data_IF_070966573229
#
_entry.id   IF_070966573229
#
_cell.length_a   1.000
_cell.length_b   1.000
_cell.length_c   1.000
_cell.angle_alpha   90.00
_cell.angle_beta   90.00
_cell.angle_gamma   90.00
#
_symmetry.space_group_name_H-M   'P 1'
#
loop_
_entity.id
_entity.type
_entity.pdbx_description
1 polymer ?
#
# COMPACT_ATOMS: atom_id res chain seq x y z
N UNK A 1 9.79 -48.84 -54.07
CA UNK A 1 10.46 -47.87 -54.62
C UNK A 1 10.31 -46.37 -54.79
N UNK A 2 9.03 -45.87 -54.62
CA UNK A 2 9.02 -44.79 -54.26
C UNK A 2 8.85 -44.13 -52.93
N UNK A 3 8.21 -45.09 -51.94
CA UNK A 3 8.66 -44.72 -50.51
C UNK A 3 9.66 -45.14 -49.65
N UNK A 4 10.76 -45.40 -50.20
CA UNK A 4 12.26 -45.61 -49.61
C UNK A 4 13.32 -44.17 -50.21
N UNK A 5 12.78 -44.00 -51.05
CA UNK A 5 13.39 -42.47 -51.37
C UNK A 5 13.31 -41.22 -50.34
N UNK A 6 11.65 -41.47 -50.07
CA UNK A 6 11.68 -40.04 -48.67
C UNK A 6 11.99 -40.07 -47.21
N UNK A 7 12.17 -41.46 -47.13
CA UNK A 7 13.08 -41.18 -45.46
C UNK A 7 14.59 -41.45 -45.75
N UNK A 8 15.18 -41.50 -46.46
CA UNK A 8 16.91 -41.41 -46.49
C UNK A 8 17.28 -39.50 -47.24
N UNK A 9 16.37 -38.80 -47.35
CA UNK A 9 16.86 -37.42 -47.63
C UNK A 9 17.39 -36.29 -46.65
N UNK A 10 17.02 -36.49 -45.31
CA UNK A 10 17.74 -35.77 -44.16
C UNK A 10 18.08 -36.52 -43.26
N UNK A 11 19.21 -36.39 -43.52
CA UNK A 11 20.71 -37.05 -42.28
C UNK A 11 22.13 -37.04 -43.12
N UNK A 12 21.98 -35.41 -44.11
CA UNK A 12 23.28 -35.01 -43.79
C UNK A 12 23.63 -33.93 -42.71
N UNK A 13 24.05 -34.78 -41.69
CA UNK A 13 25.25 -33.97 -40.82
C UNK A 13 25.82 -33.14 -41.24
N UNK A 14 25.57 -31.90 -41.68
CA UNK A 14 25.94 -30.75 -42.18
C UNK A 14 26.35 -29.66 -40.69
N UNK A 15 27.50 -29.52 -40.24
CA UNK A 15 28.12 -28.39 -39.97
C UNK A 15 26.87 -27.99 -38.79
N UNK A 16 26.42 -28.65 -37.26
CA UNK A 16 26.23 -27.49 -36.84
C UNK A 16 27.20 -26.61 -36.26
N UNK A 17 27.42 -25.20 -36.49
CA UNK A 17 27.91 -24.42 -35.69
C UNK A 17 27.16 -24.27 -34.03
N UNK A 18 28.13 -24.05 -32.97
CA UNK A 18 26.99 -23.82 -32.05
C UNK A 18 26.26 -22.16 -32.80
N UNK A 19 25.10 -22.23 -31.95
CA UNK A 19 24.74 -21.24 -32.12
C UNK A 19 24.83 -20.10 -31.54
N UNK A 20 25.05 -19.17 -31.93
CA UNK A 20 26.10 -17.45 -31.99
C UNK A 20 25.41 -17.31 -30.75
N UNK A 21 25.84 -16.20 -29.68
CA UNK A 21 25.76 -15.60 -28.75
C UNK A 21 24.43 -14.86 -28.77
N UNK A 22 24.51 -14.07 -30.10
CA UNK A 22 23.27 -13.25 -30.94
C UNK A 22 21.78 -14.25 -31.51
N UNK A 23 21.69 -15.50 -31.53
CA UNK A 23 20.29 -16.69 -31.97
C UNK A 23 20.00 -16.67 -30.25
N UNK A 24 20.91 -17.02 -29.59
CA UNK A 24 20.48 -17.51 -27.85
C UNK A 24 19.78 -16.09 -27.04
N UNK A 25 20.30 -14.67 -27.35
CA UNK A 25 19.52 -13.74 -26.96
C UNK A 25 18.02 -13.12 -28.25
N UNK A 26 18.14 -13.78 -29.13
CA UNK A 26 17.10 -13.44 -30.06
C UNK A 26 16.18 -14.51 -29.64
N UNK A 27 16.32 -15.52 -29.24
CA UNK A 27 15.29 -16.68 -28.99
C UNK A 27 14.96 -16.31 -27.38
N UNK A 28 15.78 -15.77 -26.47
CA UNK A 28 14.81 -15.34 -25.47
C UNK A 28 15.05 -13.78 -24.92
N UNK A 29 14.88 -13.33 -26.12
CA UNK A 29 13.87 -12.26 -26.48
C UNK A 29 12.36 -12.29 -26.88
N UNK A 30 12.15 -13.05 -27.95
CA UNK A 30 11.40 -13.58 -28.61
C UNK A 30 10.08 -14.65 -27.99
N UNK A 31 10.74 -15.36 -26.08
CA UNK A 31 9.72 -15.90 -25.30
C UNK A 31 9.19 -15.15 -24.24
N UNK A 32 9.86 -13.85 -24.17
CA UNK A 32 9.22 -12.78 -22.98
C UNK A 32 7.96 -12.25 -23.75
N UNK A 33 6.67 -12.40 -23.20
CA UNK A 33 5.79 -12.58 -23.43
C UNK A 33 6.01 -10.53 -23.16
N UNK A 34 5.40 -9.54 -24.10
CA UNK A 34 5.24 -8.05 -23.34
C UNK A 34 4.31 -7.91 -22.02
N UNK A 35 4.97 -6.85 -21.30
CA UNK A 35 4.24 -6.57 -20.15
C UNK A 35 2.45 -6.07 -20.82
N UNK A 36 1.85 -6.64 -20.04
CA UNK A 36 0.73 -6.22 -20.58
C UNK A 36 0.21 -4.79 -20.13
N UNK A 37 -0.25 -3.75 -20.91
CA UNK A 37 -0.54 -2.32 -20.40
C UNK A 37 -1.20 -1.99 -19.26
N UNK A 38 -1.53 -3.19 -18.72
CA UNK A 38 -1.77 -2.28 -16.66
C UNK A 38 -0.84 -2.87 -16.16
N UNK A 39 -0.15 -3.93 -16.65
CA UNK A 39 1.77 -3.91 -15.73
C UNK A 39 2.50 -2.43 -16.02
N UNK A 40 2.23 -2.17 -17.46
CA UNK A 40 3.15 -1.19 -17.54
C UNK A 40 2.56 0.25 -17.14
N UNK A 41 1.64 0.45 -16.65
CA UNK A 41 1.56 1.44 -15.59
C UNK A 41 2.08 1.41 -14.03
N UNK A 42 1.33 -0.14 -13.47
CA UNK A 42 1.89 -0.11 -12.13
C UNK A 42 3.23 -0.02 -11.88
N UNK A 43 4.09 -0.70 -13.04
CA UNK A 43 5.69 -0.77 -13.12
C UNK A 43 6.14 0.66 -13.24
N UNK A 44 5.56 1.60 -13.55
CA UNK A 44 5.78 2.78 -14.40
C UNK A 44 5.26 3.47 -12.68
N UNK A 45 4.28 3.46 -12.67
CA UNK A 45 4.25 3.86 -11.24
C UNK A 45 4.66 3.83 -10.20
N UNK A 46 5.38 2.62 -9.79
CA UNK A 46 6.27 2.32 -9.09
C UNK A 46 7.89 2.46 -9.41
N UNK A 47 8.35 2.56 -10.36
CA UNK A 47 9.07 2.99 -10.73
C UNK A 47 9.62 4.95 -10.81
N UNK A 48 8.53 5.50 -10.51
CA UNK A 48 8.52 6.73 -10.46
C UNK A 48 7.85 7.26 -9.35
N UNK A 49 7.31 6.71 -8.90
CA UNK A 49 6.76 7.11 -7.34
C UNK A 49 7.57 6.79 -6.50
N UNK A 50 7.86 8.19 -5.55
CA UNK A 50 8.54 8.12 -4.49
C UNK A 50 7.58 7.43 -3.12
N UNK A 51 8.12 6.51 -2.19
CA UNK A 51 7.68 5.94 -1.45
C UNK A 51 7.12 7.43 -0.50
N UNK A 52 8.07 8.24 -0.04
CA UNK A 52 7.68 9.57 0.96
C UNK A 52 6.65 10.35 0.31
N UNK A 53 6.54 10.29 -1.44
CA UNK A 53 5.51 11.27 -1.73
C UNK A 53 3.84 10.34 -1.66
N UNK A 54 4.16 8.91 -1.56
CA UNK A 54 2.57 7.87 -1.08
C UNK A 54 2.24 8.20 0.36
N UNK A 55 3.09 8.50 0.78
CA UNK A 55 3.00 8.64 2.33
C UNK A 55 2.47 9.49 2.57
N UNK A 56 2.55 10.91 2.24
CA UNK A 56 2.52 11.82 2.11
C UNK A 56 1.01 12.35 1.66
N UNK A 57 0.85 11.59 0.86
CA UNK A 57 -0.68 11.98 -0.09
C UNK A 57 -1.53 10.93 0.95
N UNK A 58 -1.34 10.06 1.41
CA UNK A 58 -2.69 9.26 2.40
C UNK A 58 -2.53 9.96 3.45
N UNK A 59 -1.36 10.80 4.48
CA UNK A 59 -1.60 11.46 5.60
C UNK A 59 -2.08 12.42 5.57
N UNK A 60 -2.18 13.35 4.17
CA UNK A 60 -2.86 14.70 3.84
C UNK A 60 -3.89 14.06 3.53
N UNK A 61 -4.83 13.07 2.96
CA UNK A 61 -6.08 12.64 2.42
C UNK A 61 -6.58 11.96 4.17
N UNK A 62 -6.29 11.56 4.53
CA UNK A 62 -6.44 11.46 5.97
C UNK A 62 -6.83 12.55 6.85
N UNK A 63 -6.29 13.51 6.70
CA UNK A 63 -6.36 14.40 7.65
C UNK A 63 -7.40 15.25 6.88
N UNK A 64 -7.78 15.86 6.11
CA UNK A 64 -8.45 16.68 5.02
C UNK A 64 -9.86 15.63 5.37
N UNK A 65 -9.97 14.40 5.00
CA UNK A 65 -11.23 13.58 5.39
C UNK A 65 -11.70 13.45 6.96
N UNK A 66 -10.69 13.22 7.85
CA UNK A 66 -11.44 13.40 9.33
C UNK A 66 -11.29 15.01 9.93
N UNK A 67 -10.96 15.93 9.21
CA UNK A 67 -11.50 17.48 9.06
C UNK A 67 -12.62 17.82 8.33
N UNK A 68 -13.05 16.93 7.44
CA UNK A 68 -14.55 17.36 6.46
C UNK A 68 -15.54 16.67 7.09
N UNK A 69 -15.26 15.18 7.67
CA UNK A 69 -16.37 14.56 8.30
C UNK A 69 -16.44 15.54 9.84
N UNK A 70 -15.50 15.86 10.26
CA UNK A 70 -16.17 16.69 11.80
C UNK A 70 -16.77 17.98 11.35
N UNK A 71 -16.65 19.09 10.16
CA UNK A 71 -17.19 19.85 9.82
C UNK A 71 -18.93 19.39 9.60
N UNK A 72 -18.71 18.49 8.43
CA UNK A 72 -20.16 17.64 8.45
C UNK A 72 -21.03 17.33 9.48
N UNK A 73 -20.42 16.85 10.59
CA UNK A 73 -21.19 16.53 11.82
C UNK A 73 -21.41 17.42 12.57
N UNK A 74 -20.78 18.73 12.53
CA UNK A 74 -21.26 19.89 13.43
C UNK A 74 -22.51 20.72 12.39
N UNK A 75 -21.90 20.64 10.71
CA UNK A 75 -23.42 21.44 10.14
C UNK A 75 -24.54 19.98 10.52
N UNK A 76 -24.62 18.72 11.01
CA UNK A 76 -25.64 18.22 11.06
C UNK A 76 -26.22 18.51 12.24
N UNK A 77 -25.41 19.08 13.25
CA UNK A 77 -25.81 19.05 14.39
C UNK A 77 -25.60 20.70 15.06
N UNK A 78 -25.94 21.48 13.93
CA UNK A 78 -25.99 22.89 14.36
C UNK A 78 -27.17 23.69 14.83
N UNK A 79 -28.40 22.48 15.50
CA UNK A 79 -29.15 23.09 16.36
C UNK A 79 -28.66 22.71 18.14
N UNK A 80 -28.07 22.24 18.54
CA UNK A 80 -26.74 21.35 19.27
C UNK A 80 -25.85 22.66 19.61
N UNK A 81 -25.43 22.96 21.18
CA UNK A 81 -24.56 23.42 21.48
C UNK A 81 -22.96 23.01 21.36
N UNK A 82 -23.24 22.13 20.92
CA UNK A 82 -21.25 20.66 21.11
C UNK A 82 -20.99 21.00 19.89
N UNK A 83 -20.27 22.33 19.56
CA UNK A 83 -19.44 21.83 18.27
C UNK A 83 -18.58 21.01 18.51
N UNK A 84 -18.09 19.67 17.12
CA UNK A 84 -17.02 19.19 17.59
C UNK A 84 -15.65 19.33 16.94
N UNK A 85 -15.65 20.24 16.13
CA UNK A 85 -14.42 21.21 15.25
C UNK A 85 -14.06 22.38 15.57
N UNK A 86 -12.86 22.68 15.94
CA UNK A 86 -12.06 24.11 16.56
C UNK A 86 -11.07 23.81 14.88
N UNK A 87 -10.87 24.96 14.18
CA UNK A 87 -9.55 25.62 13.24
C UNK A 87 -8.63 25.89 14.14
N UNK A 88 -8.26 25.95 15.69
CA UNK A 88 -6.83 25.08 16.48
C UNK A 88 -6.33 24.01 16.64
N UNK A 89 -7.35 23.09 16.27
CA UNK A 89 -7.08 21.45 16.55
C UNK A 89 -6.82 21.02 15.16
N UNK A 90 -6.39 22.07 14.04
CA UNK A 90 -6.06 21.32 12.62
C UNK A 90 -4.57 21.48 13.05
N UNK A 91 -3.73 22.68 13.90
CA UNK A 91 -1.97 22.00 14.47
C UNK A 91 -2.12 20.96 15.11
N UNK A 92 -3.01 20.13 15.79
CA UNK A 92 -2.86 18.82 16.17
C UNK A 92 -2.78 17.72 15.15
N UNK A 93 -3.59 18.38 14.57
CA UNK A 93 -4.41 17.37 13.44
C UNK A 93 -3.22 16.87 12.69
N UNK A 94 -2.34 17.50 12.12
CA UNK A 94 -0.86 18.04 11.54
C UNK A 94 0.05 16.65 12.08
N UNK A 95 0.09 17.22 13.34
CA UNK A 95 1.22 16.21 14.50
C UNK A 95 1.06 14.98 14.22
N UNK A 96 -0.51 14.58 14.58
CA UNK A 96 -0.68 13.11 14.38
C UNK A 96 -0.71 12.30 12.84
N UNK A 97 -0.66 13.31 11.87
CA UNK A 97 -0.67 12.55 10.60
C UNK A 97 0.98 12.33 9.96
N UNK A 98 1.41 13.29 10.55
CA UNK A 98 3.21 13.89 10.52
C UNK A 98 4.02 12.62 10.77
N UNK A 99 3.86 12.35 12.00
CA UNK A 99 4.57 11.11 12.25
C UNK A 99 3.91 9.69 11.98
N UNK A 100 4.85 8.52 11.77
CA UNK A 100 4.57 7.41 11.34
C UNK A 100 3.48 6.48 11.80
N UNK A 101 3.44 6.74 13.37
CA UNK A 101 2.67 6.28 14.05
C UNK A 101 1.99 7.92 14.97
N UNK A 102 0.78 7.79 15.72
CA UNK A 102 0.33 8.74 16.56
C UNK A 102 0.96 8.11 17.80
N UNK A 103 1.34 9.16 18.41
CA UNK A 103 2.01 9.29 19.86
C UNK A 103 1.09 8.60 20.91
N UNK A 104 1.34 7.69 22.23
CA UNK A 104 0.79 7.62 23.22
C UNK A 104 0.08 8.27 23.99
N UNK A 105 -1.53 7.41 23.44
CA UNK A 105 -2.36 8.47 24.26
C UNK A 105 -2.70 8.93 25.72
N UNK A 106 -2.07 7.99 26.71
CA UNK A 106 -2.23 7.86 27.98
C UNK A 106 -1.13 9.30 27.79
N UNK A 107 -0.60 9.35 27.71
CA UNK A 107 0.62 11.11 27.94
C UNK A 107 0.09 11.73 26.97
N UNK A 108 -0.87 11.74 25.91
CA UNK A 108 -1.66 12.76 25.35
C UNK A 108 -2.73 13.28 26.62
N UNK A 109 -3.73 12.57 27.50
CA UNK A 109 -4.41 12.81 28.64
C UNK A 109 -4.07 13.29 29.67
N UNK A 110 -2.56 13.31 29.79
CA UNK A 110 -2.36 13.34 31.23
C UNK A 110 -1.67 15.05 30.90
N UNK A 111 -0.98 15.10 29.80
CA UNK A 111 -0.75 16.97 29.23
C UNK A 111 -1.88 17.54 29.15
N UNK A 112 -3.12 16.83 28.49
CA UNK A 112 -4.24 17.58 28.23
C UNK A 112 -5.19 18.21 29.83
N UNK A 113 -4.88 17.68 30.66
CA UNK A 113 -5.46 18.03 32.07
C UNK A 113 -4.90 19.16 32.42
N UNK A 114 -3.43 18.23 32.63
CA UNK A 114 -1.98 19.59 33.07
C UNK A 114 -2.37 20.77 32.24
N UNK A 115 -2.45 21.20 30.90
CA UNK A 115 -2.54 22.13 30.40
C UNK A 115 -3.68 22.78 30.87
N UNK A 116 -5.04 22.44 30.75
CA UNK A 116 -6.36 22.71 30.87
C UNK A 116 -6.42 23.76 32.14
N UNK A 117 -5.95 22.64 33.48
CA UNK A 117 -5.36 23.15 34.89
C UNK A 117 -4.61 23.98 35.30
N UNK A 118 -3.62 24.44 34.32
CA UNK A 118 -2.70 25.25 34.08
C UNK A 118 -2.95 26.61 33.45
N UNK A 119 -3.96 26.67 32.52
CA UNK A 119 -4.62 27.62 31.60
C UNK A 119 -5.69 28.27 32.30
N UNK A 120 -6.52 27.52 32.99
CA UNK A 120 -7.83 27.48 33.98
C UNK A 120 -6.90 28.78 35.16
N UNK A 121 -6.02 28.35 35.57
CA UNK A 121 -5.47 28.31 36.96
C UNK A 121 -4.93 30.28 36.46
N UNK A 122 -4.07 29.93 35.76
CA UNK A 122 -3.80 31.40 35.34
C UNK A 122 -5.04 32.36 34.77
N UNK A 123 -6.10 31.98 34.11
CA UNK A 123 -7.13 32.65 33.96
C UNK A 123 -7.93 33.33 35.38
N UNK A 124 -8.24 32.44 36.09
CA UNK A 124 -8.45 32.66 37.50
C UNK A 124 -7.76 34.04 38.24
N UNK A 125 -6.43 34.09 38.01
CA UNK A 125 -5.67 35.07 38.57
C UNK A 125 -5.93 36.35 37.80
N UNK A 126 -6.63 36.55 36.56
CA UNK A 126 -6.85 37.71 35.65
C UNK A 126 -5.10 37.95 34.89
N UNK A 127 -4.71 36.69 35.14
CA UNK A 127 -3.16 37.05 33.89
C UNK A 127 -3.22 37.11 32.89
N UNK A 128 -4.10 38.34 32.06
CA UNK A 128 -3.62 38.08 30.58
C UNK A 128 -2.85 39.14 30.01
N UNK A 129 -1.87 38.15 29.19
CA UNK A 129 -0.67 38.89 28.52
C UNK A 129 0.12 38.03 27.63
N UNK A 130 0.41 38.40 26.68
CA UNK A 130 0.99 38.01 25.68
C UNK A 130 2.22 37.57 26.26
N UNK A 131 3.08 38.35 27.04
CA UNK A 131 4.15 37.85 28.17
C UNK A 131 3.93 36.53 29.06
N UNK A 132 2.75 36.20 29.87
CA UNK A 132 2.51 35.01 30.17
C UNK A 132 2.12 34.00 29.23
N UNK A 133 1.77 33.78 28.32
CA UNK A 133 1.36 33.04 26.91
C UNK A 133 2.82 32.55 26.88
N UNK A 134 3.65 33.23 26.38
CA UNK A 134 5.40 32.66 26.61
C UNK A 134 5.99 32.19 27.24
N UNK A 135 5.60 32.56 28.78
CA UNK A 135 6.37 31.99 30.05
C UNK A 135 5.12 30.48 29.94
N UNK A 136 4.35 30.23 29.68
CA UNK A 136 3.51 29.20 29.81
C UNK A 136 3.95 28.32 28.82
N UNK A 137 3.63 28.68 27.48
CA UNK A 137 4.59 27.97 26.76
C UNK A 137 6.32 27.42 26.78
N UNK A 138 6.72 28.36 27.65
CA UNK A 138 8.04 28.17 27.90
C UNK A 138 7.71 26.46 29.13
N UNK A 139 6.96 26.75 29.69
CA UNK A 139 6.92 26.01 31.00
C UNK A 139 6.38 24.40 30.41
N UNK A 140 5.16 24.72 29.54
CA UNK A 140 5.28 23.17 28.83
C UNK A 140 6.25 22.78 28.31
N UNK A 141 6.94 23.34 27.24
CA UNK A 141 8.00 22.72 26.93
C UNK A 141 8.91 21.84 27.73
N UNK A 142 9.60 22.39 28.97
CA UNK A 142 10.02 22.20 29.97
C UNK A 142 9.14 20.76 30.16
N UNK A 143 7.92 20.78 30.64
CA UNK A 143 7.24 19.03 30.66
C UNK A 143 7.45 18.51 29.58
N UNK A 144 6.84 18.80 28.74
CA UNK A 144 7.16 17.96 28.03
C UNK A 144 8.66 17.31 27.36
N UNK A 145 9.75 18.02 27.48
CA UNK A 145 10.91 17.24 27.62
C UNK A 145 11.29 16.46 28.98
N UNK A 146 10.72 16.71 30.08
CA UNK A 146 10.40 15.60 31.35
C UNK A 146 9.78 14.52 30.52
N UNK A 147 8.85 14.83 29.99
CA UNK A 147 8.21 13.79 29.73
C UNK A 147 8.60 12.88 28.78
N UNK A 148 9.64 13.55 28.34
CA UNK A 148 10.42 12.43 26.61
C UNK A 148 9.46 12.33 25.74
N UNK A 149 8.01 13.08 25.75
CA UNK A 149 7.38 12.96 24.55
C UNK A 149 6.74 14.04 24.26
N UNK A 150 6.69 14.15 23.15
CA UNK A 150 5.80 15.77 22.55
C UNK A 150 4.14 15.86 22.62
N UNK A 151 3.74 16.62 23.30
CA UNK A 151 2.53 16.71 22.61
C UNK A 151 1.96 18.30 22.38
N UNK A 152 1.88 18.85 21.12
CA UNK A 152 2.03 19.88 20.84
C UNK A 152 0.46 20.17 21.12
N UNK A 153 -0.56 19.25 21.21
CA UNK A 153 -1.92 19.61 21.46
C UNK A 153 -2.32 20.47 22.70
N UNK A 154 -1.46 20.13 23.68
CA UNK A 154 -1.52 20.50 24.85
C UNK A 154 -1.26 22.18 25.17
N UNK A 155 -0.42 22.46 24.17
CA UNK A 155 -0.19 23.87 24.40
C UNK A 155 -1.17 25.09 23.81
N UNK A 156 -1.94 23.89 22.75
CA UNK A 156 -3.16 24.69 21.78
C UNK A 156 -4.44 25.19 22.95
N UNK A 157 -4.77 24.05 23.73
CA UNK A 157 -5.81 24.33 24.50
C UNK A 157 -5.10 25.47 25.91
N UNK A 158 -3.82 25.58 26.48
CA UNK A 158 -3.42 26.45 27.39
C UNK A 158 -3.76 28.05 26.91
N UNK A 159 -2.93 27.84 25.55
CA UNK A 159 -3.14 28.85 24.79
C UNK A 159 -4.15 29.64 24.93
N UNK A 160 -5.09 28.99 24.06
CA UNK A 160 -6.56 29.44 23.68
C UNK A 160 -7.16 30.02 24.88
N UNK A 161 -7.52 28.48 26.29
CA UNK A 161 -7.80 29.49 27.39
C UNK A 161 -8.00 30.23 27.85
N UNK A 162 -6.42 31.06 27.53
CA UNK A 162 -5.40 32.21 28.27
C UNK A 162 -5.91 33.48 26.94
N UNK A 163 -6.09 33.12 26.20
CA UNK A 163 -6.25 33.97 24.79
C UNK A 163 -7.95 34.30 24.60
N UNK A 164 -8.83 33.28 24.62
CA UNK A 164 -10.47 33.52 24.09
C UNK A 164 -11.31 33.81 25.25
N UNK A 165 -11.30 35.35 24.60
CA UNK A 165 -12.20 36.04 25.68
C UNK A 165 -13.85 35.56 25.56
N UNK A 166 -14.36 34.96 24.74
CA UNK A 166 -15.94 34.34 24.71
C UNK A 166 -16.02 33.39 25.35
N UNK A 167 -15.15 32.69 26.06
CA UNK A 167 -14.99 31.76 27.43
C UNK A 167 -15.34 32.68 28.55
N UNK A 168 -15.82 34.19 28.78
CA UNK A 168 -15.63 34.73 29.68
C UNK A 168 -17.72 34.55 29.89
N UNK A 169 -18.15 33.64 30.97
CA UNK A 169 -19.45 33.71 31.68
C UNK A 169 -19.86 34.88 31.24
N UNK A 170 -21.15 35.29 31.53
CA UNK A 170 -21.79 36.45 31.45
C UNK A 170 -21.27 37.28 32.83
N UNK A 171 -21.17 38.82 32.39
CA UNK A 171 -20.72 39.67 33.71
C UNK A 171 -21.82 40.21 34.98
N UNK A 172 -21.17 39.06 36.29
CA UNK A 172 -21.32 38.62 37.29
C UNK A 172 -22.08 37.04 37.79
N UNK A 173 -21.48 36.17 36.95
CA UNK A 173 -21.62 34.82 36.83
C UNK A 173 -20.73 34.17 38.35
N UNK A 174 -20.65 33.64 38.53
CA UNK A 174 -19.98 33.01 39.78
C UNK A 174 -19.13 31.95 39.37
N UNK A 175 -18.02 31.15 40.43
CA UNK A 175 -16.64 31.18 39.93
C UNK A 175 -17.18 29.37 39.67
N UNK A 176 -18.60 28.62 39.50
CA UNK A 176 -19.06 27.77 39.69
C UNK A 176 -19.42 27.21 37.96
N UNK A 177 -20.09 28.48 37.41
CA UNK A 177 -21.07 29.04 36.18
C UNK A 177 -19.40 28.78 35.25
N UNK A 178 -18.67 29.50 35.47
CA UNK A 178 -16.83 29.63 34.55
C UNK A 178 -16.48 28.04 34.27
N UNK A 179 -16.44 27.57 35.41
CA UNK A 179 -15.68 26.17 35.66
C UNK A 179 -16.85 25.51 34.58
N UNK A 180 -18.00 25.36 34.40
CA UNK A 180 -18.87 24.04 33.93
C UNK A 180 -18.43 25.07 32.51
N UNK A 181 -19.02 26.44 31.88
CA UNK A 181 -18.31 26.40 30.63
C UNK A 181 -16.86 26.24 29.90
N UNK A 182 -15.72 26.17 30.79
CA UNK A 182 -14.63 26.16 30.71
C UNK A 182 -14.64 24.12 30.22
N UNK A 183 -15.20 23.06 31.24
CA UNK A 183 -15.30 21.90 31.12
C UNK A 183 -16.44 21.38 29.97
N UNK A 184 -17.51 21.81 29.61
CA UNK A 184 -17.46 21.83 28.14
C UNK A 184 -17.14 22.26 27.47
N UNK A 185 -16.25 23.07 26.98
CA UNK A 185 -15.43 23.46 26.00
C UNK A 185 -14.44 22.14 26.20
N UNK A 186 -13.81 21.59 26.77
CA UNK A 186 -12.67 20.57 26.99
C UNK A 186 -12.84 19.51 26.46
N UNK A 187 -14.26 18.95 26.75
CA UNK A 187 -15.33 17.63 26.02
C UNK A 187 -15.59 18.17 25.03
N UNK A 188 -15.80 18.98 24.51
CA UNK A 188 -16.21 19.16 23.15
C UNK A 188 -16.13 21.16 22.70
N UNK A 189 -15.54 21.34 21.77
CA UNK A 189 -14.61 20.33 20.80
C UNK A 189 -13.78 19.42 20.95
N UNK A 190 -12.83 20.16 22.43
CA UNK A 190 -11.73 20.00 22.09
C UNK A 190 -10.89 18.15 22.04
N UNK A 191 -11.72 17.37 23.16
CA UNK A 191 -11.28 16.18 23.91
C UNK A 191 -12.21 15.35 22.61
N UNK A 192 -13.31 15.07 21.99
CA UNK A 192 -13.99 14.56 21.13
C UNK A 192 -13.54 14.47 19.77
N UNK A 193 -13.24 15.93 18.99
CA UNK A 193 -12.50 15.93 17.71
C UNK A 193 -11.19 15.44 18.15
N UNK A 194 -10.45 15.46 19.27
CA UNK A 194 -8.96 14.96 18.48
C UNK A 194 -8.84 13.65 19.03
N UNK A 195 -9.79 12.92 19.59
CA UNK A 195 -10.28 11.32 19.87
C UNK A 195 -10.75 11.04 18.26
N UNK A 196 -11.31 11.62 17.72
CA UNK A 196 -11.73 11.33 15.93
C UNK A 196 -10.64 11.44 14.99
N UNK A 197 -9.34 12.99 15.38
CA UNK A 197 -8.53 13.25 14.43
C UNK A 197 -6.93 11.97 15.14
N UNK A 198 -7.62 11.32 16.33
CA UNK A 198 -6.17 10.40 16.90
C UNK A 198 -6.93 8.93 16.20
N UNK A 199 -8.17 9.01 16.41
CA UNK A 199 -8.77 7.26 15.37
C UNK A 199 -7.83 7.27 14.06
N UNK A 200 -8.51 8.67 13.14
CA UNK A 200 -8.30 8.32 12.18
C UNK A 200 -6.74 8.20 11.77
N UNK A 201 -5.86 8.96 12.00
CA UNK A 201 -4.71 9.02 11.91
C UNK A 201 -3.74 7.96 12.40
N UNK A 202 -4.71 6.69 13.74
CA UNK A 202 -4.05 5.49 13.82
C UNK A 202 -4.72 4.52 12.95
N UNK A 203 -5.66 4.83 11.74
CA UNK A 203 -6.35 3.96 11.11
C UNK A 203 -5.25 4.03 9.92
N UNK A 204 -4.98 5.55 9.34
CA UNK A 204 -4.34 5.79 8.33
C UNK A 204 -2.83 5.93 8.27
N UNK A 205 -2.01 5.55 10.05
CA UNK A 205 -1.15 5.08 10.04
C UNK A 205 -0.76 3.77 9.68
N UNK A 206 -1.44 3.06 10.27
CA UNK A 206 -1.70 1.21 10.03
C UNK A 206 -1.59 0.98 7.96
N UNK A 207 -2.28 1.67 7.45
CA UNK A 207 -3.06 1.61 6.04
C UNK A 207 -1.21 2.28 5.27
N UNK A 208 -0.70 3.26 5.60
CA UNK A 208 0.49 3.75 5.54
C UNK A 208 2.07 2.72 5.74
N UNK A 209 1.91 2.28 6.40
CA UNK A 209 2.75 1.14 6.87
C UNK A 209 2.84 0.12 6.19
N UNK A 210 1.50 -0.43 5.39
CA UNK A 210 1.12 -1.55 4.92
C UNK A 210 1.50 -1.42 3.41
N UNK A 211 1.04 -0.36 2.96
CA UNK A 211 1.18 0.17 1.08
C UNK A 211 2.76 0.72 1.67
N UNK A 212 3.41 1.38 2.46
CA UNK A 212 5.01 1.26 2.56
C UNK A 212 5.63 -0.26 2.50
N UNK A 213 5.58 -0.88 3.13
CA UNK A 213 6.28 -2.16 3.27
C UNK A 213 5.88 -3.06 1.63
N UNK A 214 4.42 -2.99 1.52
CA UNK A 214 3.81 -3.68 -0.21
C UNK A 214 5.39 -2.76 -1.40
N UNK A 215 4.89 -1.39 -0.81
CA UNK A 215 5.63 -0.55 -2.63
C UNK A 215 7.05 -0.92 -2.59
N UNK A 216 7.74 -0.39 -1.06
CA UNK A 216 9.38 -0.89 -1.05
C UNK A 216 9.70 -2.30 -1.17
N UNK A 217 8.37 -3.06 -1.01
CA UNK A 217 9.01 -4.54 -1.76
C UNK A 217 8.85 -4.83 -3.90
N UNK A 218 7.87 -4.20 -4.18
CA UNK A 218 7.99 -3.88 -5.79
C UNK A 218 9.17 -3.36 -5.74
N UNK A 219 9.24 -2.07 -5.36
CA UNK A 219 10.45 -1.76 -5.59
C UNK A 219 11.67 -2.45 -5.90
N UNK A 220 11.79 -3.05 -4.88
CA UNK A 220 12.67 -4.02 -4.49
C UNK A 220 13.08 -5.22 -5.58
N UNK A 221 11.91 -5.59 -5.25
CA UNK A 221 11.93 -6.66 -7.04
C UNK A 221 12.20 -6.00 -8.52
N UNK A 222 11.15 -4.99 -8.60
CA UNK A 222 11.41 -4.44 -9.66
C UNK A 222 12.64 -4.08 -10.45
N UNK A 223 13.95 -3.68 -9.24
CA UNK A 223 15.29 -3.78 -9.97
C UNK A 223 15.92 -4.99 -10.41
N UNK A 224 14.93 -6.35 -9.94
CA UNK A 224 15.59 -7.44 -10.47
C UNK A 224 14.70 -7.85 -11.40
N UNK A 225 13.33 -7.60 -11.39
CA UNK A 225 12.51 -7.84 -12.57
C UNK A 225 12.85 -8.02 -14.01
N UNK A 226 12.51 -9.07 -14.34
CA UNK A 226 13.50 -9.23 -16.29
C UNK A 226 14.42 -9.74 -16.04
N UNK A 227 16.06 -9.98 -14.94
CA UNK A 227 17.11 -10.21 -15.33
C UNK A 227 17.11 -11.50 -15.06
N UNK A 228 18.09 -12.08 -16.45
CA UNK A 228 18.31 -13.40 -16.08
C UNK A 228 19.09 -13.87 -14.47
N UNK A 229 19.10 -15.41 -14.56
CA UNK A 229 19.43 -15.91 -13.25
C UNK A 229 21.57 -15.55 -13.40
N UNK A 230 22.15 -15.34 -14.31
CA UNK A 230 23.37 -15.10 -14.37
C UNK A 230 23.36 -13.51 -13.91
N UNK A 231 22.23 -12.51 -14.11
CA UNK A 231 22.82 -11.02 -13.45
C UNK A 231 22.22 -11.37 -12.33
N UNK A 232 20.87 -12.28 -11.62
CA UNK A 232 20.36 -12.39 -10.25
C UNK A 232 21.78 -12.51 -9.17
N UNK A 233 22.68 -13.91 -10.02
CA UNK A 233 23.70 -13.96 -9.43
C UNK A 233 25.05 -13.17 -9.06
N UNK A 234 24.89 -12.32 -10.23
CA UNK A 234 25.94 -11.55 -10.18
C UNK A 234 25.65 -10.00 -9.07
N UNK A 235 24.21 -9.96 -9.18
CA UNK A 235 23.72 -8.50 -8.34
C UNK A 235 24.00 -9.49 -6.76
N UNK A 236 23.38 -10.61 -6.52
CA UNK A 236 24.00 -11.01 -5.27
C UNK A 236 25.49 -11.20 -4.51
N UNK A 237 26.37 -11.78 -5.47
CA UNK A 237 27.75 -10.89 -5.08
C UNK A 237 28.52 -9.54 -5.11
N UNK A 238 27.25 -8.81 -5.26
CA UNK A 238 27.42 -7.48 -5.69
C UNK A 238 26.53 -6.89 -3.75
N UNK A 239 25.94 -8.07 -3.50
CA UNK A 239 25.56 -7.90 -2.09
C UNK A 239 25.94 -8.47 -1.04
N UNK A 240 26.31 -9.68 -1.24
CA UNK A 240 27.36 -10.66 -0.40
C UNK A 240 28.66 -9.63 0.18
N UNK A 241 28.76 -9.12 1.07
CA UNK A 241 30.02 -7.71 0.67
C UNK A 241 31.10 -8.35 2.09
N UNK A 242 31.38 -9.69 2.53
CA UNK A 242 31.98 -10.56 3.01
C UNK A 242 32.11 -11.74 2.51
N UNK A 243 31.40 -12.08 1.50
CA UNK A 243 32.04 -13.24 0.42
C UNK A 243 31.27 -14.59 0.88
N UNK A 244 30.87 -14.33 2.15
CA UNK A 244 30.34 -15.66 2.78
C UNK A 244 29.54 -16.12 1.90
N UNK A 245 28.69 -16.14 0.90
CA UNK A 245 28.23 -17.10 -0.35
C UNK A 245 26.55 -17.58 0.45
N UNK A 246 26.26 -16.49 1.60
CA UNK A 246 24.34 -16.09 1.91
C UNK A 246 24.62 -14.69 2.21
N UNK A 247 23.19 -14.00 2.30
CA UNK A 247 22.91 -12.65 2.67
C UNK A 247 22.59 -12.95 3.98
N UNK A 248 23.44 -12.31 5.23
CA UNK A 248 23.06 -12.03 6.74
C UNK A 248 22.04 -10.66 7.09
N UNK A 249 20.86 -10.83 7.30
CA UNK A 249 20.33 -9.44 8.06
C UNK A 249 20.60 -8.21 7.84
N UNK A 250 21.88 -7.97 8.34
CA UNK A 250 22.27 -6.75 7.51
C UNK A 250 22.66 -6.35 6.62
N UNK A 251 23.34 -6.92 5.52
CA UNK A 251 23.35 -7.16 3.99
C UNK A 251 21.95 -6.75 3.47
N UNK A 252 21.14 -7.59 3.83
CA UNK A 252 19.69 -7.56 2.88
C UNK A 252 19.64 -6.06 3.21
N UNK A 253 19.35 -5.64 4.71
CA UNK A 253 19.15 -4.07 4.43
C UNK A 253 19.23 -3.53 3.80
N UNK A 254 21.14 -3.39 4.28
CA UNK A 254 21.87 -2.72 3.19
C UNK A 254 21.62 -2.54 2.02
N UNK A 255 21.47 -3.70 1.34
CA UNK A 255 20.98 -3.99 -0.09
C UNK A 255 19.98 -2.99 -0.70
N UNK A 256 18.70 -3.47 0.30
CA UNK A 256 17.46 -2.89 0.29
C UNK A 256 17.36 -1.31 0.83
N UNK A 257 17.97 -0.49 1.42
CA UNK A 257 18.45 0.99 1.31
C UNK A 257 18.84 1.11 -0.05
N UNK A 258 19.83 0.48 -0.48
CA UNK A 258 20.63 0.81 -1.84
C UNK A 258 19.37 0.55 -2.81
N UNK A 259 18.35 0.05 -2.94
CA UNK A 259 17.68 -0.83 -4.21
C UNK A 259 16.36 0.31 -3.91
N UNK A 260 15.67 0.90 -2.66
CA UNK A 260 14.40 1.58 -2.44
C UNK A 260 14.68 2.78 -2.34
N UNK A 261 15.79 3.21 -1.24
CA UNK A 261 15.95 4.23 -0.63
C UNK A 261 15.27 4.06 0.72
N UNK A 262 14.82 2.98 1.15
CA UNK A 262 14.16 3.28 2.55
C UNK A 262 14.69 2.19 3.58
N UNK A 263 14.69 2.12 4.75
CA UNK A 263 15.17 1.54 5.58
C UNK A 263 13.91 0.09 6.11
N UNK A 264 14.91 -1.10 5.96
CA UNK A 264 14.11 -2.06 6.97
C UNK A 264 14.39 -2.70 7.80
N UNK A 265 13.73 -2.60 9.19
CA UNK A 265 13.59 -2.85 9.91
C UNK A 265 14.35 -4.01 10.47
N UNK A 266 15.39 -4.93 11.45
CA UNK A 266 16.03 -5.84 11.37
C UNK A 266 14.76 -7.11 11.30
N UNK A 267 14.13 -7.06 12.05
CA UNK A 267 12.62 -7.74 12.48
C UNK A 267 11.65 -7.96 10.56
N UNK A 268 11.57 -7.07 9.73
CA UNK A 268 10.99 -7.27 8.38
C UNK A 268 12.23 -7.55 8.13
N UNK A 269 13.44 -7.68 8.28
CA UNK A 269 14.02 -8.75 7.18
C UNK A 269 14.39 -9.91 7.70
N UNK A 270 14.19 -10.49 8.95
CA UNK A 270 14.15 -11.67 9.25
C UNK A 270 13.23 -11.92 8.54
N UNK A 271 11.96 -11.78 8.94
CA UNK A 271 10.72 -12.23 7.99
C UNK A 271 10.46 -12.57 6.62
N UNK A 272 11.26 -11.53 6.19
CA UNK A 272 11.97 -12.02 4.14
C UNK A 272 12.52 -13.03 4.54
N UNK A 273 13.78 -13.32 5.29
CA UNK A 273 14.36 -14.28 4.86
C UNK A 273 13.50 -16.27 5.73
N UNK A 274 12.66 -15.69 6.61
CA UNK A 274 12.19 -16.82 7.27
C UNK A 274 11.22 -17.39 6.08
N UNK A 275 10.78 -16.96 5.01
CA UNK A 275 9.54 -17.08 4.34
C UNK A 275 10.18 -18.16 3.32
N UNK A 276 11.75 -17.71 2.87
CA UNK A 276 12.77 -18.89 1.85
C UNK A 276 13.46 -19.39 1.90
N UNK A 277 13.97 -19.47 3.64
CA UNK A 277 15.07 -20.23 4.20
C UNK A 277 14.65 -21.32 4.08
N UNK A 278 15.12 -22.42 3.46
CA UNK A 278 14.46 -23.68 3.19
C UNK A 278 15.06 -24.69 4.45
N UNK A 279 16.44 -24.19 4.83
CA UNK A 279 17.77 -24.97 6.13
C UNK A 279 17.38 -24.22 7.10
N UNK A 280 16.71 -23.31 7.35
CA UNK A 280 16.33 -22.45 8.62
C UNK A 280 17.94 -21.95 9.36
N UNK A 281 18.41 -21.87 8.49
CA UNK A 281 20.43 -20.93 8.79
C UNK A 281 20.34 -19.55 9.46
N UNK A 282 19.23 -18.83 9.05
CA UNK A 282 19.25 -17.70 9.65
C UNK A 282 19.76 -16.84 8.37
N UNK A 283 20.14 -16.78 7.24
CA UNK A 283 20.95 -16.66 6.06
C UNK A 283 20.09 -16.75 4.81
N UNK A 284 20.65 -16.18 3.96
CA UNK A 284 19.72 -15.93 2.53
C UNK A 284 20.88 -16.42 1.43
N UNK A 285 20.64 -17.85 0.99
CA UNK A 285 21.96 -18.38 0.04
C UNK A 285 21.59 -18.05 -1.15
N UNK A 286 22.17 -18.01 -2.70
CA UNK A 286 21.86 -17.43 -3.73
C UNK A 286 20.91 -18.11 -4.26
N UNK A 287 20.79 -19.77 -4.16
CA UNK A 287 19.62 -20.10 -4.58
C UNK A 287 18.10 -20.11 -4.00
N UNK A 288 18.41 -19.47 -2.67
CA UNK A 288 17.08 -18.78 -1.87
C UNK A 288 16.81 -17.48 -2.37
N UNK A 289 17.52 -16.74 -2.85
CA UNK A 289 17.67 -15.07 -3.60
C UNK A 289 17.01 -15.75 -4.60
N UNK A 290 17.30 -16.20 -5.51
CA UNK A 290 16.78 -16.11 -6.93
C UNK A 290 15.53 -17.03 -6.18
N UNK A 291 15.17 -17.61 -5.80
CA UNK A 291 13.77 -18.17 -5.20
C UNK A 291 13.02 -17.23 -5.28
N UNK A 292 13.78 -16.22 -4.03
CA UNK A 292 12.61 -15.57 -3.43
C UNK A 292 12.33 -14.39 -4.43
N UNK A 293 13.13 -14.04 -5.33
CA UNK A 293 12.72 -12.67 -6.61
C UNK A 293 11.78 -13.05 -7.17
N UNK A 294 12.44 -14.69 -7.71
CA UNK A 294 11.30 -15.62 -8.82
C UNK A 294 10.21 -16.07 -8.39
N UNK A 295 9.78 -16.26 -7.16
CA UNK A 295 8.31 -16.50 -6.63
C UNK A 295 7.76 -14.86 -6.26
N UNK A 296 8.44 -14.16 -6.00
CA UNK A 296 8.31 -12.73 -5.86
C UNK A 296 7.55 -11.91 -7.24
N UNK A 297 8.22 -12.04 -8.35
CA UNK A 297 8.25 -11.05 -9.52
C UNK A 297 7.37 -12.40 -10.33
N UNK A 298 7.09 -14.04 -10.44
CA UNK A 298 6.68 -14.64 -11.29
C UNK A 298 5.48 -15.60 -10.30
N UNK A 299 4.93 -13.96 -9.34
CA UNK A 299 3.89 -13.55 -9.17
C UNK A 299 3.35 -12.90 -10.26
N UNK A 300 3.29 -13.17 -11.95
CA UNK A 300 2.39 -12.50 -12.17
C UNK A 300 1.00 -11.85 -11.38
N UNK A 301 0.51 -11.17 -11.37
CA UNK A 301 -1.24 -10.70 -11.20
C UNK A 301 -1.62 -12.66 -11.47
N UNK A 302 -1.86 -12.98 -10.61
CA UNK A 302 -2.61 -14.55 -10.61
C UNK A 302 -3.48 -14.56 -11.70
N UNK A 303 -2.87 -15.38 -12.97
CA UNK A 303 -3.88 -14.95 -14.13
C UNK A 303 -4.97 -15.21 -13.79
N UNK A 304 -5.78 -14.82 -14.76
CA UNK A 304 -7.27 -14.54 -13.85
C UNK A 304 -8.13 -15.79 -13.84
N UNK A 305 -7.35 -16.89 -14.96
CA UNK A 305 -7.59 -17.98 -14.53
C UNK A 305 -7.14 -18.71 -13.28
N UNK A 306 -5.93 -18.67 -12.90
CA UNK A 306 -5.91 -19.33 -11.61
C UNK A 306 -6.20 -18.69 -10.28
N UNK A 307 -6.78 -17.96 -10.36
CA UNK A 307 -8.26 -17.10 -9.41
C UNK A 307 -9.68 -18.38 -9.10
N UNK A 308 -9.62 -19.10 -10.56
CA UNK A 308 -10.70 -19.87 -10.67
C UNK A 308 -10.44 -21.42 -10.75
N UNK A 309 -10.96 -22.47 -10.22
CA UNK A 309 -11.02 -23.46 -10.68
C UNK A 309 -11.65 -23.89 -11.49
N UNK A 310 -11.09 -24.53 -12.15
CA UNK A 310 -11.96 -25.53 -13.86
C UNK A 310 -13.15 -25.34 -13.35
N UNK A 311 -13.66 -26.38 -12.15
CA UNK A 311 -15.17 -26.03 -12.10
C UNK A 311 -15.77 -24.87 -12.31
N UNK A 312 -15.19 -23.55 -11.43
CA UNK A 312 -15.81 -22.29 -11.08
C UNK A 312 -15.85 -21.81 -12.88
N UNK A 313 -14.69 -21.93 -13.67
CA UNK A 313 -15.07 -21.66 -15.02
C UNK A 313 -15.70 -22.34 -16.00
N UNK A 314 -15.81 -23.75 -15.61
CA UNK A 314 -17.22 -24.59 -16.30
C UNK A 314 -18.24 -23.63 -15.53
N UNK A 315 -19.23 -23.48 -14.42
CA UNK A 315 -19.87 -22.88 -13.85
C UNK A 315 -20.00 -21.31 -14.93
N UNK A 316 -18.87 -20.82 -14.75
CA UNK A 316 -19.24 -19.29 -15.73
C UNK A 316 -19.29 -19.48 -17.31
N UNK A 317 -19.03 -20.69 -18.13
CA UNK A 317 -19.51 -21.27 -19.30
C UNK A 317 -21.49 -21.42 -19.09
N UNK A 318 -21.34 -22.38 -18.19
CA UNK A 318 -23.29 -22.27 -17.76
C UNK A 318 -23.71 -21.37 -17.70
N UNK A 319 -23.25 -20.34 -16.67
CA UNK A 319 -23.78 -19.07 -16.87
C UNK A 319 -23.95 -18.35 -17.90
N UNK A 320 -23.28 -18.74 -18.97
CA UNK A 320 -23.30 -17.33 -20.12
C UNK A 320 -24.17 -18.34 -21.74
N UNK A 321 -23.74 -19.34 -21.92
CA UNK A 321 -24.75 -20.21 -22.47
C UNK A 321 -26.01 -19.87 -22.50
N UNK A 322 -26.14 -19.01 -22.73
CA UNK A 322 -28.01 -18.55 -22.67
C UNK A 322 -28.95 -19.43 -23.75
N UNK A 323 -28.38 -20.32 -24.98
CA UNK A 323 -29.05 -20.83 -25.65
C UNK A 323 -29.03 -22.39 -25.78
N UNK A 324 -28.18 -22.81 -24.46
CA UNK A 324 -28.01 -23.97 -23.63
C UNK A 324 -27.86 -25.27 -24.86
N UNK A 325 -27.03 -24.67 -25.50
CA UNK A 325 -26.21 -25.65 -26.83
C UNK A 325 -24.65 -26.35 -26.43
N UNK A 326 -24.77 -26.30 -25.44
CA UNK A 326 -23.21 -26.00 -24.47
C UNK A 326 -21.87 -25.83 -25.29
N UNK A 327 -22.04 -24.99 -26.50
CA UNK A 327 -21.09 -24.33 -27.16
C UNK A 327 -21.03 -23.08 -27.40
N UNK A 328 -19.60 -22.06 -27.05
CA UNK A 328 -19.94 -20.63 -26.58
C UNK A 328 -19.66 -20.47 -28.13
N UNK A 329 -20.28 -19.66 -28.75
CA UNK A 329 -20.10 -18.59 -29.75
C UNK A 329 -18.95 -17.50 -29.61
N UNK A 330 -18.81 -16.28 -30.89
CA UNK A 330 -18.11 -14.96 -30.46
C UNK A 330 -18.75 -13.99 -29.74
N UNK A 331 -20.14 -13.76 -30.15
CA UNK A 331 -20.80 -12.70 -29.30
C UNK A 331 -20.95 -13.36 -27.87
N UNK A 332 -21.09 -14.48 -27.32
CA UNK A 332 -21.38 -14.92 -26.01
C UNK A 332 -19.80 -15.17 -25.55
N UNK A 333 -18.75 -14.89 -25.53
CA UNK A 333 -17.40 -14.70 -25.27
C UNK A 333 -17.42 -13.68 -25.45
N UNK A 334 -17.74 -12.74 -26.04
CA UNK A 334 -17.54 -11.44 -25.56
C UNK A 334 -18.34 -10.72 -24.64
N UNK A 335 -19.66 -11.35 -24.22
CA UNK A 335 -20.45 -10.57 -23.28
C UNK A 335 -19.95 -11.61 -22.08
N UNK A 336 -19.53 -12.94 -21.59
CA UNK A 336 -19.00 -13.50 -21.12
C UNK A 336 -17.44 -12.44 -20.99
N UNK A 337 -16.96 -12.34 -21.50
CA UNK A 337 -15.40 -11.20 -21.07
C UNK A 337 -15.66 -10.49 -20.27
N UNK A 338 -16.71 -9.42 -21.04
CA UNK A 338 -16.93 -8.03 -20.51
C UNK A 338 -17.14 -7.94 -18.72
N UNK A 339 -17.94 -9.12 -18.58
CA UNK A 339 -18.89 -9.14 -17.17
C UNK A 339 -18.10 -10.18 -15.97
N UNK A 340 -16.87 -10.87 -16.72
CA UNK A 340 -15.97 -11.87 -16.20
C UNK A 340 -14.99 -10.68 -15.98
N UNK A 341 -13.87 -10.47 -16.89
CA UNK A 341 -12.51 -9.11 -16.78
C UNK A 341 -13.20 -7.48 -16.31
N UNK A 342 -14.36 -7.18 -16.60
CA UNK A 342 -14.53 -6.08 -16.75
C UNK A 342 -13.61 -5.13 -18.08
N UNK A 343 -13.18 -6.22 -19.18
CA UNK A 343 -12.26 -5.38 -20.22
C UNK A 343 -13.25 -5.93 -21.66
N UNK A 344 -13.30 -5.14 -22.78
CA UNK A 344 -14.38 -5.24 -23.69
C UNK A 344 -12.78 -5.80 -24.56
N UNK A 345 -13.41 -6.90 -25.50
CA UNK A 345 -12.84 -7.46 -26.57
C UNK A 345 -13.75 -7.22 -27.68
N UNK A 346 -13.24 -7.30 -28.91
CA UNK A 346 -13.76 -7.14 -29.97
C UNK A 346 -14.30 -8.43 -30.88
N UNK A 347 -15.74 -8.54 -31.10
CA UNK A 347 -15.71 -10.19 -32.23
C UNK A 347 -15.04 -10.63 -33.10
N UNK A 348 -14.14 -9.58 -33.44
CA UNK A 348 -13.05 -10.21 -34.53
C UNK A 348 -12.16 -11.13 -33.24
N UNK A 349 -11.76 -10.13 -32.51
CA UNK A 349 -10.33 -11.34 -31.20
C UNK A 349 -10.98 -11.99 -30.43
N UNK A 350 -12.62 -12.28 -30.04
CA UNK A 350 -13.38 -13.06 -29.97
C UNK A 350 -13.58 -14.13 -30.44
N UNK A 351 -13.81 -14.06 -32.17
CA UNK A 351 -13.28 -15.12 -32.89
C UNK A 351 -12.04 -16.11 -33.36
N UNK A 352 -11.00 -14.55 -32.82
CA UNK A 352 -10.01 -14.96 -33.17
C UNK A 352 -9.08 -16.20 -31.77
N UNK A 353 -9.51 -15.70 -30.55
CA UNK A 353 -9.29 -16.38 -29.54
C UNK A 353 -10.04 -18.20 -30.21
N UNK A 354 -11.50 -18.06 -30.40
CA UNK A 354 -11.96 -18.82 -30.86
C UNK A 354 -11.43 -19.77 -31.60
N UNK A 355 -11.06 -19.12 -32.74
CA UNK A 355 -10.10 -19.73 -33.63
C UNK A 355 -8.99 -20.72 -32.93
N UNK A 356 -8.39 -19.91 -32.60
CA UNK A 356 -6.82 -20.86 -31.48
C UNK A 356 -6.91 -21.96 -30.76
N UNK A 357 -8.30 -21.64 -30.27
CA UNK A 357 -8.62 -22.62 -29.07
C UNK A 357 -9.51 -24.18 -29.66
N UNK A 358 -10.24 -23.96 -30.27
CA UNK A 358 -11.31 -24.88 -31.16
C UNK A 358 -9.95 -25.82 -31.61
N UNK A 359 -10.03 -27.07 -30.87
CA UNK A 359 -9.39 -28.49 -31.46
C UNK A 359 -9.64 -28.97 -32.65
N UNK A 360 -11.07 -28.53 -32.80
CA UNK A 360 -12.45 -29.46 -33.77
C UNK A 360 -12.02 -28.90 -34.84
N UNK A 361 -11.58 -27.55 -34.76
CA UNK A 361 -12.21 -26.51 -35.90
C UNK A 361 -13.53 -25.96 -36.47
N UNK A 362 -14.28 -26.28 -35.34
CA UNK A 362 -15.59 -25.46 -34.86
C UNK A 362 -14.92 -24.31 -35.16
N UNK A 363 -16.44 -23.29 -35.21
CA UNK A 363 -16.41 -21.96 -35.00
C UNK A 363 -17.13 -21.62 -33.56
N UNK A 364 -17.23 -22.50 -32.68
CA UNK A 364 -17.18 -22.06 -30.57
C UNK A 364 -16.50 -23.38 -30.32
N UNK A 365 -16.64 -22.66 -28.76
CA UNK A 365 -15.81 -23.32 -28.06
C UNK A 365 -16.54 -24.66 -26.91
N UNK A 366 -16.26 -25.46 -26.72
CA UNK A 366 -16.83 -26.50 -25.64
C UNK A 366 -16.11 -26.32 -24.13
N UNK A 367 -17.09 -26.90 -23.32
CA UNK A 367 -16.50 -26.47 -21.68
C UNK A 367 -15.19 -26.67 -21.83
N UNK A 368 -14.25 -27.49 -22.18
CA UNK A 368 -13.18 -28.45 -21.69
C UNK A 368 -12.25 -27.22 -22.94
N UNK A 369 -13.08 -26.73 -23.87
CA UNK A 369 -11.76 -25.64 -24.51
C UNK A 369 -11.69 -24.20 -24.23
N UNK A 370 -12.83 -23.99 -23.68
CA UNK A 370 -12.99 -22.82 -22.91
C UNK A 370 -12.19 -22.63 -21.66
N UNK A 371 -11.69 -23.76 -20.77
CA UNK A 371 -11.01 -23.99 -19.98
C UNK A 371 -9.50 -23.76 -20.22
N UNK A 372 -9.34 -24.42 -21.22
CA UNK A 372 -8.24 -24.43 -21.96
C UNK A 372 -7.74 -23.55 -22.48
N UNK A 373 -8.81 -22.55 -23.07
CA UNK A 373 -8.62 -20.79 -23.70
C UNK A 373 -8.38 -20.27 -22.97
N UNK A 374 -8.65 -20.17 -21.82
CA UNK A 374 -8.64 -19.17 -20.37
C UNK A 374 -7.72 -19.50 -19.74
N UNK A 375 -6.88 -20.52 -19.74
CA UNK A 375 -6.22 -21.31 -19.20
C UNK A 375 -4.46 -20.60 -20.05
N UNK A 376 -4.78 -20.90 -21.58
CA UNK A 376 -3.76 -20.31 -22.17
C UNK A 376 -3.78 -19.00 -22.89
N UNK A 377 -4.48 -18.26 -22.67
CA UNK A 377 -4.44 -16.57 -22.38
C UNK A 377 -4.08 -15.93 -21.26
N UNK A 378 -3.90 -16.80 -19.57
CA UNK A 378 -3.66 -16.60 -18.83
C UNK A 378 -2.03 -16.50 -18.68
#
# INVERSE_FOLDING_TARGET
>A
AVLTNLLTQHVSRGDMKPASEADYHAMESATRPAPAPANMFVTLFVKYSSIGMVDAFIAAGGLVFAGIVLRVIDLMMAPHPLPLFNGAMLTMAIVFFANPAPPPYKVFLQCTIGAWFLGMLLRFLMIESVCVTIVVAGCLLIFFKWAKVMFPPTLGVAVFLISDQTMMPPVGAGPGTFAMYAFHWLITPWLAGSIWFYLIAKLTSKARAEVKTKLSMMKFLANFAGKTDGELIQAFKEIDADGGGALDNKELVLAWQKATGEELTPEQAQGLIDEVDEDKNGTLDQSEFIALIRKRCEQPIKSFADQFSDAQLKQIFDDFDDDGNNEMDADELVVAWKKVTNKKISTADAQAIINQGAINGNPTLDKDEFVQVVRAQA
#
